data_IF_727061294224
#
_entry.id   IF_727061294224
#
_cell.length_a   1.000
_cell.length_b   1.000
_cell.length_c   1.000
_cell.angle_alpha   90.00
_cell.angle_beta   90.00
_cell.angle_gamma   90.00
#
_symmetry.space_group_name_H-M   'P 1'
#
loop_
_entity.id
_entity.type
_entity.pdbx_description
1 polymer ?
#
# COMPACT_ATOMS: atom_id res chain seq x y z
N UNK A 1 -21.77 -24.00 5.48
CA UNK A 1 -21.49 -22.95 5.44
C UNK A 1 -22.82 -22.27 5.12
N UNK A 2 -23.17 -21.31 5.69
CA UNK A 2 -24.57 -20.65 5.54
C UNK A 2 -24.50 -20.13 3.77
N UNK A 3 -25.49 -19.89 3.09
CA UNK A 3 -25.49 -19.76 1.82
C UNK A 3 -24.71 -17.92 1.45
N UNK A 4 -25.50 -17.29 2.59
CA UNK A 4 -25.61 -16.04 2.69
C UNK A 4 -24.30 -15.46 3.30
N UNK A 5 -23.60 -16.10 3.60
CA UNK A 5 -21.93 -15.92 4.59
C UNK A 5 -20.67 -15.69 3.32
N UNK A 6 -21.10 -16.87 2.04
CA UNK A 6 -20.32 -17.34 1.23
C UNK A 6 -20.80 -15.81 0.21
N UNK A 7 -21.66 -15.46 -0.18
CA UNK A 7 -22.17 -13.98 -0.96
C UNK A 7 -21.36 -12.93 -0.41
N UNK A 8 -21.47 -12.84 1.04
CA UNK A 8 -20.75 -11.62 1.45
C UNK A 8 -19.39 -11.75 1.35
N UNK A 9 -18.68 -13.11 1.79
CA UNK A 9 -17.46 -13.10 1.33
C UNK A 9 -16.98 -12.92 0.36
N UNK A 10 -17.62 -13.75 -0.95
CA UNK A 10 -17.60 -12.97 -2.13
C UNK A 10 -17.71 -12.06 -2.93
N UNK A 11 -18.68 -11.10 -2.48
CA UNK A 11 -18.79 -9.48 -2.26
C UNK A 11 -17.75 -8.62 -1.77
N UNK A 12 -17.29 -9.17 -0.68
CA UNK A 12 -15.92 -7.85 -0.37
C UNK A 12 -14.70 -8.92 -1.47
N UNK A 13 -14.61 -10.16 -1.65
CA UNK A 13 -13.55 -9.89 -2.45
C UNK A 13 -13.70 -9.26 -3.74
N UNK A 14 -14.86 -9.20 -4.74
CA UNK A 14 -15.02 -8.08 -5.75
C UNK A 14 -14.99 -6.57 -5.33
N UNK A 15 -15.48 -6.67 -4.06
CA UNK A 15 -14.70 -5.20 -4.15
C UNK A 15 -13.81 -4.50 -3.91
N UNK A 16 -12.34 -5.94 -3.30
CA UNK A 16 -11.47 -5.80 -2.48
C UNK A 16 -10.51 -5.62 -3.78
N UNK A 17 -10.37 -6.78 -4.85
CA UNK A 17 -10.19 -6.40 -6.16
C UNK A 17 -10.41 -5.34 -6.96
N UNK A 18 -11.68 -5.20 -7.06
CA UNK A 18 -11.85 -3.95 -7.94
C UNK A 18 -11.50 -3.07 -7.60
N UNK A 19 -11.50 -2.39 -6.08
CA UNK A 19 -10.81 -1.27 -5.61
C UNK A 19 -9.17 -1.45 -5.71
N UNK A 20 -8.43 -2.48 -5.96
CA UNK A 20 -6.77 -2.73 -5.87
C UNK A 20 -6.88 -2.54 -7.77
N UNK A 21 -7.50 -2.87 -8.58
CA UNK A 21 -7.56 -2.39 -9.74
C UNK A 21 -7.87 -1.27 -10.08
N UNK A 22 -8.59 -0.93 -10.01
CA UNK A 22 -9.37 0.57 -9.64
C UNK A 22 -7.79 2.09 -9.76
N UNK A 23 -7.06 1.56 -8.31
CA UNK A 23 -6.11 2.36 -7.86
C UNK A 23 -5.07 1.88 -8.80
N UNK A 24 -4.82 1.11 -9.50
CA UNK A 24 -3.53 0.62 -10.06
C UNK A 24 -3.85 1.16 -11.40
N UNK A 25 -4.92 1.10 -11.97
CA UNK A 25 -5.51 1.60 -13.13
C UNK A 25 -4.98 3.03 -13.63
N UNK A 26 -5.74 4.11 -12.21
CA UNK A 26 -5.83 5.34 -12.31
C UNK A 26 -3.83 5.72 -12.08
N UNK A 27 -3.07 5.10 -11.20
CA UNK A 27 -1.98 5.38 -11.06
C UNK A 27 -1.26 5.15 -12.82
N UNK A 28 -1.28 4.19 -12.88
CA UNK A 28 -1.08 4.07 -14.49
C UNK A 28 -1.41 4.85 -15.45
N UNK A 29 -2.63 5.31 -15.64
CA UNK A 29 -2.98 6.84 -16.48
C UNK A 29 -2.22 7.23 -15.99
N UNK A 30 -2.05 8.05 -14.41
CA UNK A 30 -1.62 9.30 -14.05
C UNK A 30 -0.05 9.13 -14.68
N UNK A 31 1.09 8.57 -14.52
CA UNK A 31 1.75 8.28 -14.88
C UNK A 31 2.19 8.37 -16.52
N UNK A 32 1.38 7.95 -17.23
CA UNK A 32 1.54 7.70 -18.73
C UNK A 32 1.07 8.79 -19.31
N UNK A 33 0.19 9.58 -18.58
CA UNK A 33 -0.13 11.27 -19.07
C UNK A 33 0.92 12.02 -18.93
N UNK A 34 1.32 12.00 -17.96
CA UNK A 34 2.68 13.18 -17.26
C UNK A 34 3.17 13.75 -18.61
N UNK A 35 3.08 15.02 -18.37
CA UNK A 35 3.88 16.03 -20.11
C UNK A 35 4.88 15.54 -19.76
N UNK A 36 5.89 15.29 -21.29
CA UNK A 36 6.99 15.15 -21.81
C UNK A 36 8.22 16.39 -21.38
N UNK A 37 7.06 17.39 -21.63
CA UNK A 37 8.11 18.82 -21.22
C UNK A 37 7.12 19.70 -20.80
N UNK A 38 7.96 20.67 -20.02
CA UNK A 38 7.56 21.70 -19.33
C UNK A 38 6.44 23.00 -20.27
N UNK A 39 5.10 22.98 -19.72
CA UNK A 39 3.74 23.82 -19.45
C UNK A 39 4.96 24.91 -19.60
N UNK A 40 4.34 25.41 -21.13
CA UNK A 40 4.40 27.15 -20.84
C UNK A 40 4.27 28.07 -19.97
N UNK A 41 3.27 27.57 -19.70
CA UNK A 41 2.39 28.91 -18.33
C UNK A 41 3.42 28.80 -17.29
N UNK A 42 4.41 27.62 -16.88
CA UNK A 42 4.95 27.40 -15.83
C UNK A 42 6.87 27.19 -16.07
N UNK A 43 7.24 27.54 -17.25
CA UNK A 43 8.08 27.38 -18.11
C UNK A 43 9.16 28.35 -17.74
N UNK A 44 9.01 29.34 -16.76
CA UNK A 44 9.67 30.72 -16.54
C UNK A 44 10.08 30.54 -15.18
N UNK A 45 9.27 29.49 -14.60
CA UNK A 45 9.65 29.66 -12.82
C UNK A 45 10.00 28.19 -12.66
N UNK A 46 9.97 27.25 -13.88
CA UNK A 46 10.54 25.66 -13.47
C UNK A 46 11.44 25.30 -14.07
N UNK A 47 12.74 25.22 -13.73
CA UNK A 47 13.75 25.23 -14.90
C UNK A 47 13.53 23.69 -15.42
N UNK A 48 13.86 22.87 -16.83
CA UNK A 48 13.45 21.60 -17.67
C UNK A 48 14.46 20.79 -16.96
N UNK A 49 15.70 20.74 -16.61
CA UNK A 49 16.09 19.81 -15.45
C UNK A 49 15.36 19.22 -14.26
N UNK A 50 15.38 20.57 -13.94
CA UNK A 50 14.11 20.37 -12.56
C UNK A 50 13.11 19.45 -12.45
N UNK A 51 12.72 19.80 -13.82
CA UNK A 51 11.08 18.93 -14.24
C UNK A 51 11.40 17.64 -14.91
N UNK A 52 12.71 17.43 -15.17
CA UNK A 52 13.07 15.70 -15.97
C UNK A 52 13.29 15.02 -14.29
N UNK A 53 14.01 15.51 -13.26
CA UNK A 53 14.29 15.23 -12.24
C UNK A 53 13.10 14.96 -11.38
N UNK A 54 12.04 15.20 -11.59
CA UNK A 54 10.98 15.49 -10.74
C UNK A 54 10.28 14.02 -11.30
N UNK A 55 10.28 13.98 -12.48
CA UNK A 55 9.53 13.21 -13.77
C UNK A 55 10.27 11.54 -13.19
N UNK A 56 11.68 11.94 -12.87
CA UNK A 56 12.20 10.32 -12.58
C UNK A 56 11.89 9.97 -10.92
N UNK A 57 12.03 10.76 -10.16
CA UNK A 57 11.36 10.77 -8.62
C UNK A 57 9.76 10.16 -8.51
N UNK A 58 9.33 10.66 -9.37
CA UNK A 58 7.50 10.35 -9.46
C UNK A 58 7.89 8.74 -10.18
N UNK A 59 8.79 8.55 -10.86
CA UNK A 59 8.55 6.91 -11.52
C UNK A 59 9.24 5.67 -11.09
N UNK A 60 10.60 6.45 -10.12
CA UNK A 60 11.05 5.95 -9.20
C UNK A 60 10.20 5.33 -8.09
N UNK A 61 9.20 6.26 -7.48
CA UNK A 61 8.17 5.71 -6.22
C UNK A 61 7.65 4.86 -6.49
N UNK A 62 6.46 5.38 -7.86
CA UNK A 62 5.72 4.72 -8.46
C UNK A 62 5.95 2.93 -8.85
N UNK A 63 7.24 2.93 -8.67
CA UNK A 63 7.82 1.48 -8.92
C UNK A 63 7.71 1.03 -7.17
N UNK A 64 8.02 1.54 -6.18
CA UNK A 64 7.71 0.81 -4.92
C UNK A 64 6.74 0.66 -4.70
N UNK A 65 5.97 1.66 -4.89
CA UNK A 65 4.23 1.88 -3.85
C UNK A 65 3.63 0.58 -4.95
N UNK A 66 3.91 0.21 -6.35
CA UNK A 66 3.55 -1.16 -6.82
C UNK A 66 3.64 -2.11 -6.50
N UNK A 67 4.89 -2.30 -5.96
CA UNK A 67 5.30 -3.71 -5.34
C UNK A 67 5.13 -3.65 -4.30
N UNK A 68 5.18 -2.88 -3.11
CA UNK A 68 4.23 -2.87 -1.59
C UNK A 68 2.89 -2.85 -1.63
N UNK A 69 2.13 -2.28 -2.85
CA UNK A 69 0.46 -2.19 -2.77
C UNK A 69 0.16 -3.57 -3.23
N UNK A 70 1.18 -4.36 -4.25
CA UNK A 70 0.74 -5.71 -5.12
C UNK A 70 1.24 -6.67 -4.30
N UNK A 71 2.49 -6.50 -3.18
CA UNK A 71 2.23 -7.50 -1.88
C UNK A 71 1.48 -7.53 -1.16
N UNK A 72 1.34 -6.59 -0.70
CA UNK A 72 0.33 -6.09 0.23
C UNK A 72 -1.57 -7.04 0.02
N UNK A 73 -1.61 -6.56 -1.03
CA UNK A 73 -3.07 -7.02 -1.50
C UNK A 73 -2.44 -8.38 -1.74
N UNK A 74 -2.05 -9.28 -2.80
CA UNK A 74 -1.67 -10.59 -2.30
C UNK A 74 -2.03 -11.91 -0.80
N UNK A 75 -1.04 -10.68 0.39
CA UNK A 75 -1.00 -11.23 1.53
C UNK A 75 -2.17 -10.91 2.58
N UNK A 76 -3.30 -10.08 1.81
CA UNK A 76 -4.63 -10.09 2.44
C UNK A 76 -5.46 -10.99 1.85
N UNK A 77 -5.52 -10.94 0.70
CA UNK A 77 -6.04 -12.21 -0.18
C UNK A 77 -5.82 -13.59 0.69
N UNK A 78 -4.67 -13.96 0.40
CA UNK A 78 -4.60 -15.07 1.25
C UNK A 78 -4.91 -15.15 2.37
N UNK A 79 -4.33 -14.15 3.40
CA UNK A 79 -5.08 -14.24 4.82
C UNK A 79 -6.55 -14.27 4.78
N UNK A 80 -7.13 -13.59 3.96
CA UNK A 80 -8.78 -13.92 3.51
C UNK A 80 -9.01 -15.63 3.55
N UNK A 81 -8.13 -15.81 2.14
CA UNK A 81 -8.83 -17.16 1.55
C UNK A 81 -8.33 -18.47 2.69
N UNK A 82 -7.27 -18.63 3.34
CA UNK A 82 -7.02 -19.38 4.60
C UNK A 82 -7.81 -19.07 5.72
N UNK A 83 -8.28 -18.11 5.87
CA UNK A 83 -9.47 -17.81 7.25
C UNK A 83 -8.30 -17.59 8.49
N UNK A 84 -7.41 -16.59 8.03
CA UNK A 84 -6.46 -15.81 8.74
C UNK A 84 -6.95 -15.52 10.06
N UNK A 85 -8.03 -14.44 9.79
CA UNK A 85 -8.87 -13.57 10.91
C UNK A 85 -9.29 -14.45 12.13
N UNK A 86 -9.89 -16.04 11.93
CA UNK A 86 -10.39 -16.83 12.60
C UNK A 86 -9.24 -17.48 13.06
N UNK A 87 -8.63 -17.84 12.65
CA UNK A 87 -7.23 -18.67 12.97
C UNK A 87 -6.62 -17.60 14.07
N UNK A 88 -6.19 -16.03 13.56
CA UNK A 88 -6.01 -15.28 14.88
C UNK A 88 -6.95 -15.10 16.26
N UNK A 89 -7.93 -15.30 15.92
CA UNK A 89 -9.26 -14.59 17.06
C UNK A 89 -8.46 -15.92 17.61
N UNK A 90 -8.74 -17.39 17.15
CA UNK A 90 -8.51 -18.47 18.07
C UNK A 90 -7.07 -18.47 18.97
N UNK A 91 -6.12 -17.54 18.44
CA UNK A 91 -4.83 -17.63 18.94
C UNK A 91 -5.05 -16.44 20.45
N UNK A 92 -5.36 -15.30 20.01
CA UNK A 92 -6.69 -14.16 20.54
C UNK A 92 -6.97 -14.51 21.89
N UNK A 93 -8.03 -15.54 21.88
CA UNK A 93 -8.69 -16.24 22.68
C UNK A 93 -7.85 -17.39 23.66
N UNK A 94 -7.29 -17.89 23.42
CA UNK A 94 -5.89 -18.83 23.71
C UNK A 94 -5.14 -17.87 25.05
N UNK A 95 -5.02 -16.44 24.73
CA UNK A 95 -3.85 -15.66 25.40
C UNK A 95 -4.88 -15.22 26.57
N UNK A 96 -6.10 -14.67 26.76
CA UNK A 96 -6.85 -13.73 27.70
C UNK A 96 -8.52 -14.29 27.60
N UNK A 97 -9.36 -14.43 28.37
CA UNK A 97 -10.38 -14.34 28.92
C UNK A 97 -11.74 -13.14 28.67
N UNK A 98 -10.62 -11.88 28.85
CA UNK A 98 -11.00 -10.24 28.89
C UNK A 98 -11.26 -10.36 27.24
N UNK A 99 -13.18 -9.66 26.98
CA UNK A 99 -12.42 -9.19 26.07
C UNK A 99 -12.09 -8.13 25.44
N UNK A 100 -11.79 -6.99 26.66
CA UNK A 100 -11.22 -5.49 25.82
C UNK A 100 -9.83 -5.83 25.49
N UNK A 101 -8.99 -6.74 26.11
CA UNK A 101 -7.67 -7.25 25.87
C UNK A 101 -7.65 -8.22 24.53
N UNK A 102 -8.36 -9.01 24.18
CA UNK A 102 -8.59 -9.76 22.96
C UNK A 102 -8.52 -8.46 21.96
N UNK A 103 -9.95 -7.44 21.66
CA UNK A 103 -9.42 -7.07 20.98
C UNK A 103 -8.84 -5.94 20.66
N UNK A 104 -7.98 -5.63 21.87
CA UNK A 104 -6.48 -4.94 21.70
C UNK A 104 -5.22 -5.90 21.03
N UNK A 105 -5.19 -7.20 21.68
CA UNK A 105 -4.26 -7.60 21.40
C UNK A 105 -4.60 -8.19 19.53
N UNK A 106 -5.81 -8.62 19.49
CA UNK A 106 -6.08 -8.68 17.38
C UNK A 106 -5.30 -7.46 16.90
N UNK A 107 -5.59 -6.40 16.87
CA UNK A 107 -5.89 -5.23 16.38
C UNK A 107 -4.87 -5.27 16.29
N UNK A 108 -3.77 -5.39 17.11
CA UNK A 108 -2.38 -4.58 17.60
C UNK A 108 -1.40 -6.07 16.73
N UNK A 109 -1.37 -7.17 16.87
CA UNK A 109 -0.96 -8.23 16.48
C UNK A 109 -1.04 -7.52 14.54
N UNK A 110 -1.86 -7.56 14.04
CA UNK A 110 -2.71 -6.58 12.66
C UNK A 110 -1.89 -6.02 12.48
N UNK A 111 -1.99 -4.41 13.26
CA UNK A 111 -0.96 -3.62 12.85
C UNK A 111 0.45 -3.59 12.95
N UNK A 112 1.05 -4.55 14.00
CA UNK A 112 2.22 -5.41 13.82
C UNK A 112 2.80 -5.69 12.63
N UNK A 113 1.51 -6.80 12.58
CA UNK A 113 2.41 -7.28 10.69
C UNK A 113 2.34 -6.30 9.68
N UNK A 114 1.34 -5.45 9.79
CA UNK A 114 1.11 -4.42 8.79
C UNK A 114 2.32 -3.31 8.42
N UNK A 115 2.81 -3.31 10.04
CA UNK A 115 4.01 -2.45 10.18
C UNK A 115 5.13 -2.60 9.67
N UNK A 116 5.32 -4.31 10.17
CA UNK A 116 7.10 -5.07 9.61
C UNK A 116 6.81 -5.11 8.03
N UNK A 117 5.66 -5.40 7.38
CA UNK A 117 5.60 -5.67 6.11
C UNK A 117 5.76 -4.21 5.52
N UNK A 118 5.41 -2.97 5.50
CA UNK A 118 5.47 -1.69 5.48
C UNK A 118 7.01 -1.43 5.73
N UNK A 119 7.43 -1.29 6.52
CA UNK A 119 9.12 -1.20 6.98
C UNK A 119 9.94 -1.23 5.74
N UNK A 120 10.21 -2.09 5.50
CA UNK A 120 11.55 -1.99 4.14
C UNK A 120 11.02 -1.12 3.07
N UNK A 121 10.00 -0.99 2.96
CA UNK A 121 9.49 -0.28 1.67
C UNK A 121 9.85 1.29 2.43
N UNK A 122 9.38 1.49 3.00
CA UNK A 122 9.50 3.20 4.12
C UNK A 122 11.27 3.51 3.89
N UNK A 123 11.80 1.97 4.23
CA UNK A 123 13.21 2.38 4.28
C UNK A 123 14.01 2.69 2.97
N UNK A 124 13.27 1.55 2.08
CA UNK A 124 14.01 2.23 0.81
C UNK A 124 13.52 3.70 0.23
N UNK A 125 12.41 3.78 0.53
CA UNK A 125 11.75 5.36 -0.33
C UNK A 125 12.21 6.28 0.48
N UNK A 126 12.40 6.56 1.81
CA UNK A 126 13.54 7.76 2.32
C UNK A 126 14.43 7.74 2.22
N UNK A 127 15.51 6.25 2.50
CA UNK A 127 16.93 6.62 2.45
C UNK A 127 16.95 5.99 0.85
N UNK A 128 16.93 5.67 0.26
CA UNK A 128 17.11 5.05 -1.03
C UNK A 128 16.39 6.25 -2.21
N UNK A 129 15.25 6.27 -2.27
CA UNK A 129 14.40 7.38 -3.55
C UNK A 129 15.14 9.03 -3.12
N UNK A 130 14.15 9.21 -1.55
CA UNK A 130 14.78 10.68 -1.01
C UNK A 130 15.46 10.94 -1.35
N UNK A 131 16.86 10.44 -0.81
CA UNK A 131 18.33 10.79 -0.84
C UNK A 131 18.97 10.76 -2.13
N UNK A 132 18.18 9.84 -3.24
CA UNK A 132 18.77 9.96 -4.36
C UNK A 132 18.54 11.21 -5.20
N UNK A 133 17.50 11.91 -4.57
CA UNK A 133 17.43 13.10 -5.49
C UNK A 133 16.79 14.19 -4.56
N UNK A 134 17.84 14.12 -3.41
CA UNK A 134 18.09 15.65 -2.43
C UNK A 134 16.78 16.32 -1.89
N UNK A 135 15.61 15.21 -1.69
CA UNK A 135 14.60 15.89 -1.08
C UNK A 135 14.90 15.33 0.29
N UNK A 136 15.67 14.22 0.73
CA UNK A 136 15.50 14.00 1.96
C UNK A 136 16.46 14.78 2.98
N UNK A 137 15.62 15.66 3.78
CA UNK A 137 16.28 16.96 4.81
C UNK A 137 17.03 16.11 5.86
N UNK A 138 17.01 14.98 6.30
CA UNK A 138 17.41 14.64 7.90
C UNK A 138 18.76 14.69 7.69
N UNK A 139 19.46 15.55 7.68
CA UNK A 139 20.99 15.76 7.85
C UNK A 139 21.18 16.39 9.30
#
# INVERSE_FOLDING_TARGET
>A
MNTSVIYLFYGFLVILIFSFAAERILDWLNIRNWPHAVPEIIRDIFPEDKFNETRKYQLSNYNVDLLESTLTFILTIGFLYFGGFAWLDSIVRSLTGNLIFQTLIFFGIIAAIGFIIKLPFDIYDTFGIETRFGFNQQR
#
